data_IF_210452211651
#
_entry.id   IF_210452211651
#
_cell.length_a   1.000
_cell.length_b   1.000
_cell.length_c   1.000
_cell.angle_alpha   90.00
_cell.angle_beta   90.00
_cell.angle_gamma   90.00
#
_symmetry.space_group_name_H-M   'P 1'
#
loop_
_entity.id
_entity.type
_entity.pdbx_description
1 polymer ?
#
# COMPACT_ATOMS: atom_id res chain seq x y z
N UNK A 1 11.95 -15.32 -1.33
CA UNK A 1 10.87 -14.30 -1.29
C UNK A 1 11.95 -13.21 -2.38
N UNK A 2 11.35 -12.63 -3.12
CA UNK A 2 12.05 -11.77 -3.94
C UNK A 2 10.95 -10.56 -3.97
N UNK A 3 11.71 -9.38 -3.79
CA UNK A 3 11.42 -7.95 -3.56
C UNK A 3 11.46 -7.54 -5.25
N UNK A 4 10.21 -7.22 -5.41
CA UNK A 4 10.09 -6.27 -7.31
C UNK A 4 9.75 -4.66 -7.04
N UNK A 5 10.44 -3.75 -7.28
CA UNK A 5 9.91 -2.45 -7.04
C UNK A 5 9.51 -2.24 -8.87
N UNK A 6 8.66 -1.87 -9.36
CA UNK A 6 8.25 -1.37 -10.59
C UNK A 6 7.33 -0.58 -10.74
N UNK A 7 7.71 0.47 -12.02
CA UNK A 7 6.39 1.24 -12.58
C UNK A 7 5.45 0.74 -12.93
N UNK A 8 4.26 1.20 -13.69
CA UNK A 8 3.15 0.68 -14.47
C UNK A 8 3.53 -0.18 -15.60
N UNK A 9 4.73 0.70 -16.45
CA UNK A 9 4.86 0.26 -17.45
C UNK A 9 5.72 -0.72 -17.81
N UNK A 10 6.73 -1.09 -16.42
CA UNK A 10 7.92 -1.91 -16.16
C UNK A 10 7.21 -3.63 -16.33
N UNK A 11 5.58 -3.79 -15.66
CA UNK A 11 5.04 -4.69 -14.99
C UNK A 11 4.52 -5.47 -16.63
N UNK A 12 4.89 -6.70 -16.62
CA UNK A 12 4.30 -7.92 -17.37
C UNK A 12 2.82 -8.09 -17.26
N UNK A 13 2.19 -8.23 -18.36
CA UNK A 13 0.58 -8.68 -17.98
C UNK A 13 0.06 -9.55 -16.93
N UNK A 14 1.09 -10.28 -16.77
CA UNK A 14 1.06 -11.43 -16.05
C UNK A 14 0.98 -10.95 -14.47
N UNK A 15 2.42 -9.97 -14.51
CA UNK A 15 2.37 -9.35 -12.73
C UNK A 15 1.10 -7.98 -12.89
N UNK A 16 0.66 -7.66 -13.88
CA UNK A 16 -0.07 -6.71 -13.54
C UNK A 16 -1.66 -7.91 -13.33
N UNK A 17 -1.74 -8.73 -13.82
CA UNK A 17 -3.41 -9.33 -13.38
C UNK A 17 -3.17 -10.41 -11.86
N UNK A 18 -2.26 -10.57 -11.56
CA UNK A 18 -1.99 -11.03 -10.15
C UNK A 18 -1.85 -10.12 -9.20
N UNK A 19 -1.34 -9.08 -9.38
CA UNK A 19 -1.94 -7.69 -8.53
C UNK A 19 -2.96 -7.31 -8.46
N UNK A 20 -3.66 -7.16 -9.37
CA UNK A 20 -5.24 -6.80 -9.56
C UNK A 20 -6.33 -7.53 -9.02
N UNK A 21 -5.88 -9.36 -9.66
CA UNK A 21 -6.15 -10.20 -8.81
C UNK A 21 -6.74 -10.61 -7.26
N UNK A 22 -5.51 -10.05 -6.51
CA UNK A 22 -5.18 -9.79 -4.74
C UNK A 22 -5.89 -8.96 -4.68
N UNK A 23 -5.76 -7.59 -5.12
CA UNK A 23 -6.08 -6.18 -4.72
C UNK A 23 -7.93 -6.19 -4.74
N UNK A 24 -8.39 -7.12 -5.98
CA UNK A 24 -9.76 -7.25 -6.07
C UNK A 24 -10.38 -8.14 -5.07
N UNK A 25 -9.81 -9.56 -4.68
CA UNK A 25 -10.00 -10.26 -3.82
C UNK A 25 -10.23 -9.88 -2.62
N UNK A 26 -9.10 -8.89 -2.20
CA UNK A 26 -9.39 -8.80 -0.46
C UNK A 26 -9.75 -7.48 -0.44
N UNK A 27 -9.92 -6.16 -1.48
CA UNK A 27 -10.63 -5.22 -1.04
C UNK A 27 -11.69 -5.05 -1.54
N UNK A 28 -12.71 -6.05 -2.07
CA UNK A 28 -13.78 -6.10 -2.99
C UNK A 28 -14.78 -7.41 -2.53
N UNK A 29 -14.65 -8.35 -2.75
CA UNK A 29 -14.50 -10.38 -2.48
C UNK A 29 -14.50 -10.13 -0.88
N UNK A 30 -13.55 -10.31 -0.34
CA UNK A 30 -13.55 -10.59 1.00
C UNK A 30 -13.97 -9.46 2.08
N UNK A 31 -13.98 -8.32 1.68
CA UNK A 31 -14.79 -7.47 2.25
C UNK A 31 -15.79 -7.07 2.15
N UNK A 32 -16.76 -7.67 1.17
CA UNK A 32 -18.02 -7.62 0.55
C UNK A 32 -18.09 -5.98 0.92
N UNK A 33 -16.99 -5.39 0.05
CA UNK A 33 -17.58 -3.87 -0.82
C UNK A 33 -17.35 -3.43 -1.98
N UNK A 34 -18.32 -3.06 -2.54
CA UNK A 34 -18.41 -3.55 -4.01
C UNK A 34 -18.01 -1.39 -4.39
N UNK A 35 -17.25 -1.31 -4.47
CA UNK A 35 -16.53 -0.19 -5.01
C UNK A 35 -15.55 -0.33 -6.19
N UNK A 36 -15.18 0.94 -6.71
CA UNK A 36 -14.23 1.30 -8.07
C UNK A 36 -12.92 0.84 -7.49
N UNK A 37 -12.21 -0.43 -7.33
CA UNK A 37 -10.81 -0.26 -7.03
C UNK A 37 -9.98 -0.17 -7.77
N UNK A 38 -10.28 -0.58 -9.56
CA UNK A 38 -8.87 0.17 -10.42
C UNK A 38 -9.49 2.19 -10.76
N UNK A 39 -8.66 2.80 -10.12
CA UNK A 39 -8.91 4.13 -9.55
C UNK A 39 -7.71 5.41 -10.93
N UNK A 40 -7.65 4.41 -11.90
CA UNK A 40 -6.71 5.35 -12.54
C UNK A 40 -5.67 5.85 -12.24
N UNK A 41 -5.06 5.23 -10.70
CA UNK A 41 -3.42 6.03 -10.31
C UNK A 41 -2.64 4.78 -10.95
N UNK A 42 -2.82 3.93 -11.05
CA UNK A 42 -1.95 2.56 -10.91
C UNK A 42 -0.98 3.31 -12.03
N UNK A 43 -0.87 3.34 -13.28
CA UNK A 43 -0.32 4.25 -14.07
C UNK A 43 0.95 5.22 -13.35
N UNK A 44 0.14 5.82 -12.46
CA UNK A 44 1.37 6.84 -12.10
C UNK A 44 2.01 6.51 -10.01
N UNK A 45 1.73 5.19 -10.15
CA UNK A 45 2.46 4.74 -9.01
C UNK A 45 3.40 3.69 -9.28
N UNK A 46 4.27 3.46 -8.29
CA UNK A 46 5.56 2.45 -8.28
C UNK A 46 4.37 0.97 -7.24
N UNK A 47 4.62 -0.18 -7.87
CA UNK A 47 4.09 -1.28 -7.61
C UNK A 47 5.14 -1.80 -6.71
N UNK A 48 5.27 -1.94 -5.21
CA UNK A 48 6.04 -2.91 -4.37
C UNK A 48 5.43 -3.90 -3.99
N UNK A 49 6.45 -4.98 -4.40
CA UNK A 49 5.78 -6.81 -3.92
C UNK A 49 6.68 -7.61 -3.60
N UNK A 50 6.02 -8.34 -2.68
CA UNK A 50 7.29 -9.64 -2.55
C UNK A 50 6.21 -11.07 -3.08
N UNK A 51 7.42 -11.33 -3.68
CA UNK A 51 6.90 -12.71 -4.23
C UNK A 51 7.81 -13.90 -4.22
N UNK A 52 6.90 -15.00 -4.47
CA UNK A 52 8.19 -16.50 -4.32
C UNK A 52 7.09 -17.99 -5.24
N UNK A 53 7.62 -18.91 -5.21
CA UNK A 53 7.36 -19.99 -5.91
C UNK A 53 5.89 -19.63 -6.41
N UNK A 54 4.91 -19.45 -5.61
CA UNK A 54 3.31 -19.41 -5.27
C UNK A 54 3.05 -18.08 -5.80
N UNK A 55 3.64 -17.44 -6.31
CA UNK A 55 3.16 -15.96 -6.78
C UNK A 55 3.10 -14.98 -5.56
N UNK A 56 2.46 -13.82 -5.44
CA UNK A 56 2.65 -12.65 -4.78
C UNK A 56 2.39 -12.88 -3.28
N UNK A 57 2.93 -12.47 -2.64
CA UNK A 57 2.93 -12.67 -1.21
C UNK A 57 2.05 -11.49 -0.78
N UNK A 58 2.95 -10.43 -0.75
CA UNK A 58 2.30 -9.49 -0.30
C UNK A 58 2.46 -8.25 -1.38
N UNK A 59 1.75 -6.66 -1.07
CA UNK A 59 1.52 -5.60 -2.68
C UNK A 59 1.55 -4.73 -1.62
N UNK A 60 2.16 -3.43 -2.29
CA UNK A 60 0.85 -2.07 -1.87
C UNK A 60 2.27 -1.37 -2.92
N UNK A 61 1.14 0.18 -3.38
CA UNK A 61 1.45 0.62 -4.23
C UNK A 61 2.26 1.95 -3.33
N UNK A 62 3.08 2.94 -4.07
CA UNK A 62 3.71 4.24 -3.61
C UNK A 62 3.24 5.38 -4.48
N UNK A 63 2.69 6.40 -4.40
CA UNK A 63 2.44 7.04 -5.15
C UNK A 63 2.93 8.71 -4.63
N UNK A 64 3.22 9.13 -5.91
CA UNK A 64 4.07 10.42 -5.54
C UNK A 64 3.50 11.92 -4.89
N UNK A 65 4.04 13.29 -4.64
CA UNK A 65 3.10 13.87 -4.31
C UNK A 65 2.43 14.26 -5.23
N UNK A 66 1.03 14.57 -5.45
CA UNK A 66 -0.36 15.22 -6.17
C UNK A 66 -0.85 14.13 -7.02
N UNK A 67 -0.42 12.64 -6.56
CA UNK A 67 -1.52 12.16 -7.32
C UNK A 67 -2.57 11.24 -6.63
N UNK A 68 -2.67 11.40 -5.41
CA UNK A 68 -3.46 10.61 -4.56
C UNK A 68 -3.70 11.45 -2.96
N UNK A 69 -2.79 12.02 -3.01
CA UNK A 69 -2.74 13.55 -2.05
C UNK A 69 -1.52 14.52 -1.97
N UNK A 70 -1.67 15.49 -1.69
CA UNK A 70 -0.48 16.17 -1.04
C UNK A 70 1.02 15.81 -0.32
N UNK A 71 1.21 14.69 -0.24
CA UNK A 71 2.27 14.17 0.25
C UNK A 71 2.49 12.95 -0.36
N UNK A 72 3.53 12.36 -0.43
CA UNK A 72 3.89 10.99 -0.91
C UNK A 72 2.91 10.05 0.10
N UNK A 73 2.19 9.27 -0.65
CA UNK A 73 1.35 8.07 -0.04
C UNK A 73 1.19 7.13 -0.55
N UNK A 74 1.02 6.03 0.72
CA UNK A 74 1.04 4.39 0.17
C UNK A 74 -0.49 3.83 0.81
N UNK A 75 -0.77 3.13 -0.52
CA UNK A 75 -1.82 2.26 -0.23
C UNK A 75 -2.03 0.82 -1.16
N UNK A 76 -3.61 0.74 -0.98
CA UNK A 76 -3.32 -0.63 -1.27
C UNK A 76 -2.49 -1.69 -0.05
N UNK A 77 -2.13 -1.74 0.53
CA UNK A 77 -1.38 -2.15 1.26
C UNK A 77 -2.00 -3.85 1.46
N UNK A 78 -1.70 -5.23 1.58
CA UNK A 78 -2.25 -5.55 1.15
C UNK A 78 -1.44 -7.52 1.31
N UNK A 79 -1.42 -8.28 2.68
CA UNK A 79 -0.55 -9.57 2.55
C UNK A 79 -1.88 -10.97 2.43
N UNK A 80 -1.49 -11.92 1.77
CA UNK A 80 -1.95 -13.01 1.28
C UNK A 80 -1.94 -13.61 2.24
N UNK A 81 -0.93 -14.05 2.93
CA UNK A 81 -1.30 -14.85 4.62
C UNK A 81 -0.15 -13.75 5.60
N UNK A 82 -1.73 -13.91 6.48
CA UNK A 82 -1.30 -13.39 7.43
C UNK A 82 -0.37 -13.43 8.71
N UNK A 83 0.19 -12.95 9.83
CA UNK A 83 0.88 -13.68 10.33
C UNK A 83 2.16 -14.57 9.98
N UNK A 84 2.78 -14.18 9.08
CA UNK A 84 3.86 -14.43 8.25
C UNK A 84 5.17 -13.27 8.39
N UNK A 85 4.14 -12.08 9.01
CA UNK A 85 5.15 -10.52 9.18
C UNK A 85 5.55 -9.98 7.41
N UNK A 86 4.58 -10.52 6.27
CA UNK A 86 4.76 -10.00 4.93
C UNK A 86 4.33 -8.85 4.77
N UNK A 87 2.97 -8.43 5.63
CA UNK A 87 2.69 -6.99 5.63
C UNK A 87 3.79 -6.42 6.22
N UNK A 88 4.38 -5.98 7.58
CA UNK A 88 5.60 -5.43 7.76
C UNK A 88 6.49 -5.53 6.42
N UNK A 89 6.97 -6.46 6.20
CA UNK A 89 8.23 -6.68 5.42
C UNK A 89 7.74 -5.30 4.55
N UNK A 90 6.63 -5.60 3.55
CA UNK A 90 6.66 -4.85 1.85
C UNK A 90 6.20 -3.81 2.86
N UNK A 91 5.75 -3.23 3.89
CA UNK A 91 5.60 -1.57 4.55
C UNK A 91 7.01 -0.99 4.47
N UNK A 92 7.60 -1.73 5.14
CA UNK A 92 9.11 -1.15 5.72
C UNK A 92 9.85 -1.04 3.92
N UNK A 93 9.67 -2.05 3.11
CA UNK A 93 10.27 -1.62 1.64
C UNK A 93 9.53 -0.70 0.71
N UNK A 94 8.52 -0.35 0.52
CA UNK A 94 7.59 0.70 0.28
C UNK A 94 7.97 2.31 1.29
N UNK A 95 8.17 1.65 2.44
CA UNK A 95 8.88 3.36 2.96
C UNK A 95 10.16 4.00 2.26
N UNK A 96 11.02 2.55 2.46
CA UNK A 96 12.40 2.30 1.57
C UNK A 96 12.35 3.63 0.07
N UNK A 97 11.68 2.88 -0.49
CA UNK A 97 11.09 3.16 -1.77
C UNK A 97 10.46 4.70 -2.09
N UNK A 98 9.28 4.91 -0.62
CA UNK A 98 8.96 6.69 -0.91
C UNK A 98 10.34 7.58 -0.76
N UNK A 99 10.85 6.54 0.35
CA UNK A 99 12.50 8.09 0.40
C UNK A 99 13.11 8.07 -0.41
N UNK A 100 13.41 6.65 -1.01
CA UNK A 100 14.57 6.55 -2.21
C UNK A 100 14.20 7.26 -3.53
N UNK A 101 12.83 6.68 -4.07
CA UNK A 101 12.46 7.31 -5.20
C UNK A 101 11.88 9.05 -5.46
N UNK A 102 11.50 8.73 -4.16
CA UNK A 102 10.50 10.37 -4.07
C UNK A 102 11.09 10.93 -2.90
N UNK A 103 11.83 11.20 -2.47
CA UNK A 103 12.62 11.99 -1.46
C UNK A 103 11.84 12.26 -0.19
N UNK A 104 10.84 11.79 -0.22
CA UNK A 104 10.02 11.54 0.94
C UNK A 104 10.10 11.92 2.09
N UNK A 105 10.06 12.70 2.80
CA UNK A 105 10.24 13.24 4.42
C UNK A 105 9.05 12.57 5.11
N UNK A 106 8.24 12.62 4.35
CA UNK A 106 6.73 12.54 5.34
C UNK A 106 5.85 11.07 4.26
N UNK A 107 5.52 10.64 4.36
CA UNK A 107 4.55 9.26 3.96
C UNK A 107 3.12 9.53 4.66
N UNK A 108 2.25 9.62 3.67
CA UNK A 108 0.55 9.76 4.26
C UNK A 108 -0.12 8.54 3.70
N UNK A 109 -0.82 7.82 4.38
CA UNK A 109 -1.46 6.66 4.29
C UNK A 109 -3.41 6.80 4.49
N UNK A 110 -4.39 6.43 4.10
CA UNK A 110 -5.66 6.08 4.95
C UNK A 110 -5.91 4.95 5.37
N UNK A 111 -5.40 4.53 6.90
CA UNK A 111 -6.44 3.19 7.15
C UNK A 111 -7.12 2.46 7.89
N UNK A 112 -7.67 1.57 6.98
CA UNK A 112 -7.97 0.77 7.95
C UNK A 112 -8.46 0.76 9.29
N UNK A 113 -9.20 0.79 10.53
CA UNK A 113 -9.05 0.63 11.43
C UNK A 113 -8.28 -0.56 12.27
N UNK A 114 -8.49 -1.49 11.89
CA UNK A 114 -8.06 -2.81 11.89
C UNK A 114 -6.26 -2.58 12.01
N UNK A 115 -5.92 -1.91 10.91
CA UNK A 115 -5.03 -2.41 10.65
C UNK A 115 -3.63 -0.96 11.03
N UNK A 116 -4.31 -0.16 12.01
CA UNK A 116 -3.63 0.98 12.94
C UNK A 116 -2.67 0.08 13.91
N UNK A 117 -2.51 -0.72 14.47
CA UNK A 117 -1.76 -1.15 14.80
C UNK A 117 -0.31 -1.35 14.22
N UNK A 118 -0.35 -1.90 13.00
CA UNK A 118 0.68 -2.47 12.23
C UNK A 118 1.76 -1.10 11.87
N UNK A 119 0.87 0.06 11.36
CA UNK A 119 1.05 1.36 11.07
C UNK A 119 1.61 1.70 12.04
N UNK A 120 1.32 1.85 13.30
CA UNK A 120 1.83 2.33 14.22
C UNK A 120 3.12 2.40 14.82
N UNK A 121 3.48 0.83 14.16
CA UNK A 121 4.56 -0.30 14.82
C UNK A 121 5.83 0.38 13.97
N UNK A 122 5.60 1.49 12.61
CA UNK A 122 6.37 1.61 11.80
C UNK A 122 6.46 3.10 11.47
N UNK A 123 6.12 3.72 12.92
CA UNK A 123 6.13 5.35 13.12
C UNK A 123 5.27 5.85 12.51
N UNK A 124 4.12 5.53 11.70
CA UNK A 124 2.95 6.40 11.44
C UNK A 124 2.14 6.48 13.14
N UNK A 125 1.78 7.61 12.77
CA UNK A 125 0.58 8.43 13.93
C UNK A 125 -0.65 8.85 12.85
N UNK A 126 -1.39 8.69 14.21
CA UNK A 126 -3.13 9.20 13.37
C UNK A 126 -3.09 10.49 13.56
N UNK A 127 -3.83 11.00 12.19
CA UNK A 127 -3.82 12.44 12.32
C UNK A 127 -5.24 13.20 11.95
N UNK A 128 -6.32 12.23 12.19
CA UNK A 128 -7.74 12.59 11.71
C UNK A 128 -8.42 11.71 12.94
N UNK A 129 -10.03 11.87 13.02
CA UNK A 129 -10.53 11.44 13.62
C UNK A 129 -11.16 10.08 12.86
N UNK A 130 -11.86 8.85 13.15
CA UNK A 130 -12.37 7.73 12.57
C UNK A 130 -13.29 8.48 11.28
N UNK A 131 -13.80 8.06 10.38
CA UNK A 131 -14.42 8.26 8.89
C UNK A 131 -14.39 7.24 8.20
N UNK A 132 -15.48 7.06 7.57
CA UNK A 132 -16.17 6.19 6.53
C UNK A 132 -16.25 6.41 4.93
N UNK A 133 -15.15 5.47 4.07
CA UNK A 133 -14.10 5.65 3.53
C UNK A 133 -15.41 4.22 2.29
N UNK A 134 -16.27 4.18 1.46
CA UNK A 134 -16.70 3.05 1.07
C UNK A 134 -17.42 2.33 2.36
N UNK A 135 -18.76 2.47 3.20
CA UNK A 135 -18.92 2.25 4.39
C UNK A 135 -17.86 1.47 5.44
N UNK A 136 -16.73 1.91 5.09
CA UNK A 136 -15.19 0.86 6.02
C UNK A 136 -14.92 1.80 6.88
N UNK A 137 -14.61 1.81 8.59
CA UNK A 137 -14.17 2.71 8.92
C UNK A 137 -12.15 2.72 8.79
N UNK A 138 -11.90 4.25 8.75
CA UNK A 138 -10.62 4.46 8.19
C UNK A 138 -10.10 5.79 8.98
N UNK A 139 -8.88 5.94 9.03
CA UNK A 139 -8.20 6.47 9.62
C UNK A 139 -7.14 7.13 8.65
N UNK A 140 -6.70 9.00 8.71
CA UNK A 140 -5.31 9.35 8.11
C UNK A 140 -4.45 9.25 9.27
N UNK A 141 -3.23 8.85 8.45
CA UNK A 141 -2.54 8.65 9.21
C UNK A 141 -1.28 9.01 8.80
N UNK A 142 -0.22 9.64 9.21
CA UNK A 142 1.36 10.25 8.67
C UNK A 142 3.03 9.77 9.53
N UNK A 143 3.54 9.44 8.44
CA UNK A 143 4.72 9.20 9.20
C UNK A 143 5.62 10.06 8.78
N UNK A 144 6.37 10.27 9.28
CA UNK A 144 7.57 10.90 9.24
C UNK A 144 8.85 10.72 9.51
N UNK A 145 9.98 10.29 8.09
CA UNK A 145 10.99 10.02 8.04
C UNK A 145 12.10 10.68 8.86
N UNK A 146 12.71 10.25 9.76
CA UNK A 146 14.10 11.06 9.93
C UNK A 146 14.79 10.18 9.56
N UNK A 147 15.82 11.63 8.83
CA UNK A 147 17.76 11.20 8.90
C UNK A 147 18.35 10.75 9.61
N UNK A 148 18.60 9.71 9.37
CA UNK A 148 19.99 9.35 10.74
C UNK A 148 21.17 10.02 9.90
#
# INVERSE_FOLDING_TARGET
>A
MELAVKRFEELTNNELYDILKLRVNTFVVEQHCPYPELDDKDQDALHVFLRDEEGIQAYLRVMDKGVSSEQVSIGRVVAVTRRKGYGSRVLEEGMSVAAEYFQADKIYLEAQTYARSLYEKHGFRQISDVFLEDGIPHIKMLAELTEC
#
